data_IF_349254561292
#
_entry.id   IF_349254561292
#
_cell.length_a   1.000
_cell.length_b   1.000
_cell.length_c   1.000
_cell.angle_alpha   90.00
_cell.angle_beta   90.00
_cell.angle_gamma   90.00
#
_symmetry.space_group_name_H-M   'P 1'
#
loop_
_entity.id
_entity.type
_entity.pdbx_description
1 polymer ?
#
# COMPACT_ATOMS: atom_id res chain seq x y z
N UNK A 1 -13.93 6.70 13.07
CA UNK A 1 -13.11 6.38 12.54
C UNK A 1 -12.90 6.19 11.05
N UNK A 2 -12.04 7.08 10.56
CA UNK A 2 -11.89 6.80 9.19
C UNK A 2 -11.73 6.07 8.77
N UNK A 3 -12.69 4.97 7.87
CA UNK A 3 -11.89 3.52 7.04
C UNK A 3 -11.11 3.90 6.04
N UNK A 4 -10.41 3.20 5.95
CA UNK A 4 -9.16 3.23 4.96
C UNK A 4 -9.90 2.16 4.00
N UNK A 5 -9.29 2.67 2.64
CA UNK A 5 -9.96 1.42 1.58
C UNK A 5 -8.50 0.74 1.23
N UNK A 6 -8.81 -0.76 1.38
CA UNK A 6 -7.55 -1.48 1.25
C UNK A 6 -7.17 -1.89 0.10
N UNK A 7 -6.54 -1.33 -0.51
CA UNK A 7 -5.66 -2.15 -1.61
C UNK A 7 -4.81 -3.43 -2.03
N UNK A 8 -4.15 -3.72 -1.29
CA UNK A 8 -3.66 -5.28 -0.70
C UNK A 8 -3.84 -5.72 0.86
N UNK A 9 -3.94 -7.18 0.90
CA UNK A 9 -3.12 -7.81 1.95
C UNK A 9 -1.95 -9.20 1.79
N UNK A 10 -1.64 -9.59 2.74
CA UNK A 10 -0.60 -10.21 2.65
C UNK A 10 -1.50 -11.89 3.04
N UNK A 11 -1.17 -12.85 2.64
CA UNK A 11 -1.58 -14.06 2.98
C UNK A 11 -0.17 -14.76 3.80
N UNK A 12 -0.68 -15.11 5.08
CA UNK A 12 0.21 -15.54 6.20
C UNK A 12 0.45 -16.95 6.15
N UNK A 13 -0.87 -17.55 5.62
CA UNK A 13 -0.20 -19.18 4.95
C UNK A 13 0.85 -19.40 4.38
N UNK A 14 0.70 -18.67 3.74
CA UNK A 14 2.26 -18.73 2.57
C UNK A 14 3.71 -18.34 3.11
N UNK A 15 3.98 -17.84 4.39
CA UNK A 15 4.84 -18.01 4.86
C UNK A 15 5.38 -17.97 6.43
N UNK A 16 6.52 -17.91 7.02
CA UNK A 16 6.83 -18.03 8.63
C UNK A 16 6.85 -16.60 9.39
N UNK A 17 6.63 -16.43 10.75
CA UNK A 17 6.34 -15.09 11.50
C UNK A 17 4.95 -14.44 11.62
N UNK A 18 4.24 -14.55 10.39
CA UNK A 18 2.67 -14.03 10.36
C UNK A 18 1.87 -14.47 11.93
N UNK A 19 1.48 -12.97 12.15
CA UNK A 19 0.99 -12.65 13.67
C UNK A 19 -0.50 -12.27 13.58
N UNK A 20 -0.82 -11.87 12.40
CA UNK A 20 -2.02 -10.67 11.80
C UNK A 20 -3.45 -12.17 11.25
N UNK A 21 -3.12 -13.03 11.33
CA UNK A 21 -3.90 -14.07 10.90
C UNK A 21 -4.39 -13.59 9.18
N UNK A 22 -5.70 -14.35 9.14
CA UNK A 22 -6.42 -14.47 7.26
C UNK A 22 -6.47 -12.79 7.12
N UNK A 23 -6.54 -11.56 7.93
CA UNK A 23 -6.55 -10.49 7.58
C UNK A 23 -5.38 -9.12 7.70
N UNK A 24 -4.19 -9.31 6.65
CA UNK A 24 -3.35 -8.52 7.04
C UNK A 24 -3.04 -7.51 5.96
N UNK A 25 -3.96 -6.27 5.98
CA UNK A 25 -3.73 -5.29 5.24
C UNK A 25 -2.50 -4.78 5.16
N UNK A 26 -1.46 -4.54 3.96
CA UNK A 26 -0.17 -4.26 4.32
C UNK A 26 -0.22 -2.62 3.17
N UNK A 27 -1.29 -2.69 1.99
CA UNK A 27 -1.26 -1.14 1.48
C UNK A 27 -2.59 -0.51 1.43
N UNK A 28 -3.01 0.46 1.63
CA UNK A 28 -4.33 1.41 1.63
C UNK A 28 -4.30 2.76 1.70
N UNK A 29 -5.27 3.73 0.91
CA UNK A 29 -5.63 4.40 1.32
C UNK A 29 -6.72 4.87 2.03
N UNK A 30 -6.43 6.66 1.97
CA UNK A 30 -7.84 7.60 2.73
C UNK A 30 -7.62 8.90 2.39
N UNK A 31 -8.74 9.46 2.12
CA UNK A 31 -8.84 10.93 2.76
C UNK A 31 -8.59 11.33 4.15
N UNK A 32 -7.59 12.54 4.12
CA UNK A 32 -7.40 12.65 5.82
C UNK A 32 -6.72 14.56 6.14
N UNK A 33 -7.73 15.46 7.05
CA UNK A 33 -7.29 16.43 6.91
C UNK A 33 -7.42 17.28 5.49
N UNK A 34 -8.47 17.14 4.55
CA UNK A 34 -8.21 17.53 3.27
C UNK A 34 -7.59 17.29 2.55
N UNK A 35 -6.26 16.51 2.74
CA UNK A 35 -5.12 16.21 2.02
C UNK A 35 -5.90 14.30 1.20
N UNK A 36 -4.72 13.76 0.96
CA UNK A 36 -5.23 12.11 1.03
C UNK A 36 -3.73 11.51 1.12
N UNK A 37 -3.95 10.23 1.97
CA UNK A 37 -3.11 9.78 2.56
C UNK A 37 -2.98 8.16 1.85
N UNK A 38 -1.28 7.32 1.25
CA UNK A 38 -1.53 6.10 0.67
C UNK A 38 -0.33 6.04 1.57
N UNK A 39 -0.72 4.30 1.87
CA UNK A 39 0.21 3.59 2.73
C UNK A 39 0.50 2.34 1.85
N UNK A 40 2.07 2.02 2.09
CA UNK A 40 2.43 0.63 2.00
C UNK A 40 3.43 -0.29 2.38
N UNK A 41 3.65 -1.38 2.76
CA UNK A 41 4.02 -2.20 3.30
C UNK A 41 5.47 -3.03 2.95
N UNK A 42 5.30 -2.78 1.66
CA UNK A 42 6.17 -2.87 -0.11
C UNK A 42 7.69 -2.74 0.30
N UNK A 43 8.48 -3.27 -0.43
CA UNK A 43 10.04 -2.53 -0.48
C UNK A 43 10.98 -2.77 0.23
N UNK A 44 10.83 -3.58 1.19
CA UNK A 44 12.07 -3.77 2.24
C UNK A 44 13.65 -4.03 1.76
N UNK A 45 13.29 -4.09 0.18
CA UNK A 45 14.87 -4.79 -0.48
C UNK A 45 14.69 -4.23 -1.56
N UNK A 46 16.57 -3.84 -1.83
CA UNK A 46 16.87 -2.77 -3.28
C UNK A 46 16.49 -3.71 -4.57
N UNK A 47 16.03 -5.19 -4.71
CA UNK A 47 15.05 -5.79 -5.50
C UNK A 47 14.36 -5.58 -5.99
N UNK A 48 13.65 -5.07 -4.65
CA UNK A 48 11.84 -4.72 -4.91
C UNK A 48 11.27 -3.77 -5.72
N UNK A 49 12.78 -2.38 -5.36
CA UNK A 49 12.81 -1.11 -6.77
C UNK A 49 12.65 -1.43 -8.19
N UNK A 50 13.02 -2.56 -8.57
CA UNK A 50 13.12 -3.43 -9.86
C UNK A 50 11.72 -3.74 -10.40
N UNK A 51 11.05 -4.52 -9.37
CA UNK A 51 10.07 -5.80 -10.05
C UNK A 51 9.06 -4.58 -10.11
N UNK A 52 8.64 -4.90 -11.73
CA UNK A 52 7.31 -3.36 -12.31
C UNK A 52 6.18 -3.24 -12.25
N UNK A 53 5.71 -4.36 -11.21
CA UNK A 53 4.44 -4.08 -10.39
C UNK A 53 4.08 -3.66 -9.38
N UNK A 54 5.69 -3.55 -8.66
CA UNK A 54 5.92 -2.99 -7.32
C UNK A 54 6.01 -1.22 -7.49
N UNK A 55 6.93 -1.09 -8.47
CA UNK A 55 7.20 0.16 -9.07
C UNK A 55 5.80 0.94 -10.02
N UNK A 56 4.91 0.29 -10.34
CA UNK A 56 3.59 0.50 -10.56
C UNK A 56 2.80 1.09 -9.92
N UNK A 57 2.48 0.23 -8.55
CA UNK A 57 1.71 0.00 -7.41
C UNK A 57 2.53 1.64 -6.61
N UNK A 58 3.88 1.61 -6.63
CA UNK A 58 4.71 2.84 -5.86
C UNK A 58 4.18 3.93 -6.58
N UNK A 59 4.25 4.29 -7.78
CA UNK A 59 4.12 5.08 -8.49
C UNK A 59 2.29 5.65 -8.71
N UNK A 60 1.42 4.81 -8.93
CA UNK A 60 -0.34 5.00 -8.01
C UNK A 60 -0.06 5.41 -6.79
N UNK A 61 0.38 5.36 -6.24
CA UNK A 61 0.10 5.55 -4.67
C UNK A 61 0.93 6.40 -4.52
N UNK A 62 2.10 7.37 -4.88
CA UNK A 62 2.33 8.64 -5.49
C UNK A 62 1.40 9.81 -5.74
N UNK A 63 0.88 9.37 -6.91
CA UNK A 63 0.01 10.33 -7.96
C UNK A 63 -0.85 10.44 -6.61
N UNK A 64 -1.57 9.20 -6.44
CA UNK A 64 -2.92 9.27 -5.49
C UNK A 64 -2.48 10.64 -4.63
N UNK A 65 -1.22 10.42 -3.90
CA UNK A 65 -1.04 11.37 -2.57
C UNK A 65 -1.16 12.69 -3.16
N UNK A 66 0.11 13.13 -3.75
CA UNK A 66 -0.03 14.39 -4.96
C UNK A 66 -0.95 14.85 -5.55
N UNK A 67 -1.29 14.16 -6.31
CA UNK A 67 -2.26 14.09 -7.64
C UNK A 67 -3.99 15.01 -7.34
N UNK A 68 -3.93 16.16 -6.98
CA UNK A 68 -5.55 16.46 -6.54
C UNK A 68 -6.57 16.58 -7.67
N UNK A 69 -6.18 16.79 -8.60
CA UNK A 69 -6.70 17.11 -10.02
C UNK A 69 -5.67 17.07 -11.10
N UNK A 70 -5.48 16.41 -12.00
CA UNK A 70 -4.48 16.42 -13.02
C UNK A 70 -3.30 16.33 -13.20
N UNK A 71 -2.55 15.25 -12.86
CA UNK A 71 -1.95 13.93 -13.36
C UNK A 71 -2.16 13.04 -14.45
#
# INVERSE_FOLDING_TARGET
>A
RNTVHVLLTVDEATYQGGVMGTYHPIAWYHQYDGGRAWYTAMGHTSESYREPLFLAHLWGGIVYAVCANAC
#
